data_IF_936504468541
#
_entry.id   IF_936504468541
#
_cell.length_a   1.000
_cell.length_b   1.000
_cell.length_c   1.000
_cell.angle_alpha   90.00
_cell.angle_beta   90.00
_cell.angle_gamma   90.00
#
_symmetry.space_group_name_H-M   'P 1'
#
loop_
_entity.id
_entity.type
_entity.pdbx_description
1 polymer ?
#
# COMPACT_ATOMS: atom_id res chain seq x y z
N UNK A 1 11.89 20.20 14.08
CA UNK A 1 11.72 19.14 14.76
C UNK A 1 13.14 18.50 16.13
N UNK A 2 13.84 18.60 16.49
CA UNK A 2 14.92 18.82 17.53
C UNK A 2 13.75 19.14 18.63
N UNK A 3 13.53 21.11 18.39
CA UNK A 3 12.02 21.33 19.76
C UNK A 3 11.08 20.18 19.28
N UNK A 4 10.50 19.06 18.80
CA UNK A 4 9.89 18.18 18.67
C UNK A 4 10.36 17.09 19.77
N UNK A 5 11.02 16.37 19.69
CA UNK A 5 11.58 15.45 20.33
C UNK A 5 12.63 15.60 21.80
N UNK A 6 12.28 17.23 21.75
CA UNK A 6 12.75 17.58 23.49
C UNK A 6 11.05 18.14 24.41
N UNK A 7 9.78 18.03 23.71
CA UNK A 7 8.88 18.57 24.32
C UNK A 7 8.11 17.31 25.05
N UNK A 8 8.40 16.00 24.49
CA UNK A 8 7.54 14.99 25.58
C UNK A 8 7.79 14.16 25.88
N UNK A 9 8.90 14.17 27.07
CA UNK A 9 9.58 13.25 27.76
C UNK A 9 10.26 11.96 28.17
N UNK A 10 10.35 11.45 26.18
CA UNK A 10 11.18 9.99 25.39
C UNK A 10 12.07 9.64 26.65
N UNK A 11 12.62 10.55 27.42
CA UNK A 11 13.53 9.91 28.75
C UNK A 11 12.62 8.51 29.42
N UNK A 12 11.53 8.71 29.82
CA UNK A 12 10.65 7.68 30.37
C UNK A 12 10.01 6.40 29.35
N UNK A 13 10.78 6.66 27.93
CA UNK A 13 10.10 5.53 27.08
C UNK A 13 11.38 4.63 26.74
N UNK A 14 12.40 4.67 27.50
CA UNK A 14 13.42 3.95 26.88
C UNK A 14 13.46 2.66 27.59
N UNK A 15 12.73 2.06 26.62
CA UNK A 15 12.33 0.60 27.07
C UNK A 15 14.05 -0.43 26.27
N UNK A 16 14.73 -0.47 27.02
CA UNK A 16 16.01 -1.19 26.67
C UNK A 16 15.50 -2.89 26.82
N UNK A 17 14.67 -3.94 25.76
CA UNK A 17 14.46 -4.47 25.25
C UNK A 17 15.50 -5.46 25.06
N UNK A 18 15.65 -6.92 26.07
CA UNK A 18 15.91 -7.66 25.32
C UNK A 18 15.37 -8.32 24.22
N UNK A 19 16.39 -9.24 23.83
CA UNK A 19 15.35 -9.97 22.92
C UNK A 19 14.43 -11.03 23.41
N UNK A 20 14.63 -11.09 25.11
CA UNK A 20 14.19 -12.23 25.90
C UNK A 20 12.93 -11.46 26.67
N UNK A 21 12.03 -11.70 26.96
CA UNK A 21 10.81 -11.39 27.58
C UNK A 21 10.52 -12.75 28.85
N UNK A 22 10.62 -12.80 30.11
CA UNK A 22 10.78 -13.39 30.99
C UNK A 22 11.15 -14.98 30.47
N UNK A 23 12.75 -15.41 29.63
CA UNK A 23 13.21 -16.15 29.53
C UNK A 23 12.80 -16.53 28.26
N UNK A 24 11.77 -16.44 27.47
CA UNK A 24 10.69 -16.76 26.62
C UNK A 24 11.14 -15.72 25.50
N UNK A 25 11.41 -16.32 24.17
CA UNK A 25 11.83 -15.25 22.94
C UNK A 25 10.54 -14.60 22.35
N UNK A 26 10.88 -13.33 22.40
CA UNK A 26 10.05 -12.28 21.93
C UNK A 26 9.44 -12.26 20.79
N UNK A 27 7.83 -12.23 21.39
CA UNK A 27 6.84 -12.01 19.55
C UNK A 27 6.17 -11.15 20.04
N UNK A 28 6.10 -9.84 19.29
CA UNK A 28 5.29 -8.55 19.44
C UNK A 28 5.96 -7.85 18.86
N UNK A 29 5.65 -6.10 18.87
CA UNK A 29 6.04 -5.19 18.14
C UNK A 29 6.87 -4.85 19.40
N UNK A 30 8.36 -4.10 18.38
CA UNK A 30 9.58 -3.72 19.66
C UNK A 30 9.40 -2.30 19.17
N UNK A 31 9.49 -1.30 19.71
CA UNK A 31 9.99 -0.15 19.24
C UNK A 31 11.74 0.09 20.42
N UNK A 32 12.14 0.83 19.54
CA UNK A 32 13.73 1.73 19.98
C UNK A 32 14.09 3.27 19.37
N UNK A 33 14.27 3.93 20.35
CA UNK A 33 14.60 5.01 20.50
C UNK A 33 15.70 5.35 20.71
N UNK A 34 17.11 5.77 19.82
CA UNK A 34 18.69 6.12 20.44
C UNK A 34 18.98 7.29 20.23
N UNK A 35 18.64 8.43 21.45
CA UNK A 35 18.68 9.89 21.35
C UNK A 35 20.68 9.99 20.69
N UNK A 36 21.49 9.32 21.08
CA UNK A 36 22.68 9.67 20.50
C UNK A 36 23.08 9.46 19.46
N UNK A 37 22.01 8.53 18.67
CA UNK A 37 22.17 8.55 16.92
C UNK A 37 21.22 9.14 16.86
N UNK A 38 20.05 10.12 17.14
CA UNK A 38 19.32 10.26 16.89
C UNK A 38 18.37 9.61 15.85
N UNK A 39 18.14 8.11 16.07
CA UNK A 39 17.57 7.25 15.70
C UNK A 39 16.30 6.44 16.28
N UNK A 40 15.21 6.27 15.47
CA UNK A 40 13.98 5.61 15.78
C UNK A 40 14.01 4.14 15.25
N UNK A 41 13.83 2.92 15.39
CA UNK A 41 12.55 1.88 15.01
C UNK A 41 12.07 1.02 15.60
N UNK A 42 10.99 0.82 14.57
CA UNK A 42 10.25 0.05 14.89
C UNK A 42 9.48 -0.93 14.34
N UNK A 43 9.47 -2.32 14.62
CA UNK A 43 9.27 -3.78 13.96
C UNK A 43 8.52 -4.73 14.73
N UNK A 44 8.06 -5.55 14.07
CA UNK A 44 7.40 -6.89 14.64
C UNK A 44 8.33 -7.81 14.70
N UNK A 45 8.19 -9.19 15.58
CA UNK A 45 8.86 -9.95 15.92
C UNK A 45 8.32 -11.48 16.23
N UNK A 46 8.86 -12.58 16.07
CA UNK A 46 8.03 -13.93 16.43
C UNK A 46 9.21 -14.93 16.68
N UNK A 47 9.31 -15.20 17.77
CA UNK A 47 10.09 -15.56 18.17
C UNK A 47 11.52 -15.28 18.78
N UNK A 48 11.95 -13.79 19.10
CA UNK A 48 12.89 -13.11 18.86
C UNK A 48 13.71 -12.56 17.38
N UNK A 49 12.75 -13.23 16.43
CA UNK A 49 13.43 -12.71 15.01
C UNK A 49 12.51 -11.87 13.85
N UNK A 50 13.04 -10.97 13.50
CA UNK A 50 12.58 -9.88 13.01
C UNK A 50 11.18 -10.68 11.75
N UNK A 51 10.37 -10.02 11.81
CA UNK A 51 9.08 -11.06 11.02
C UNK A 51 7.74 -9.72 10.75
N UNK A 52 7.26 -9.50 9.06
CA UNK A 52 6.19 -8.58 8.85
C UNK A 52 7.32 -7.29 8.79
N UNK A 53 6.97 -6.25 9.47
CA UNK A 53 7.58 -4.94 9.56
C UNK A 53 8.40 -4.66 10.71
N UNK A 54 9.42 -3.74 9.76
CA UNK A 54 10.63 -3.25 10.65
C UNK A 54 11.13 -1.51 10.25
N UNK A 55 10.48 -0.84 10.66
CA UNK A 55 10.68 0.73 10.23
C UNK A 55 12.25 0.89 10.88
N UNK A 56 12.53 1.84 10.10
CA UNK A 56 13.83 2.53 10.61
C UNK A 56 14.34 4.44 10.10
N UNK A 57 14.42 5.23 11.41
CA UNK A 57 14.39 6.57 10.94
C UNK A 57 15.56 7.20 11.28
N UNK A 58 16.85 8.01 11.03
CA UNK A 58 18.17 8.14 11.65
C UNK A 58 18.46 9.45 10.93
N UNK A 59 18.70 10.61 11.64
CA UNK A 59 18.91 11.90 11.71
C UNK A 59 20.42 12.28 11.46
N UNK A 60 21.27 12.27 10.75
CA UNK A 60 22.64 12.38 10.90
C UNK A 60 23.45 13.42 9.84
N UNK A 61 24.18 14.52 10.83
CA UNK A 61 24.78 15.73 9.66
C UNK A 61 23.67 16.36 8.65
N UNK A 62 22.59 16.80 9.33
CA UNK A 62 21.72 16.80 8.16
C UNK A 62 21.06 15.85 7.08
N UNK A 63 21.01 14.69 7.14
CA UNK A 63 21.05 13.61 6.05
C UNK A 63 20.06 12.65 7.19
N UNK A 64 18.41 13.16 6.29
CA UNK A 64 17.30 12.06 6.39
C UNK A 64 17.50 11.03 6.03
N UNK A 65 17.68 9.78 6.63
CA UNK A 65 17.34 8.44 6.39
C UNK A 65 16.28 7.69 7.00
N UNK A 66 15.00 6.90 6.31
CA UNK A 66 13.80 6.53 6.39
C UNK A 66 13.93 5.49 5.85
N UNK A 67 13.61 4.17 6.69
CA UNK A 67 13.18 2.77 5.71
C UNK A 67 12.06 1.64 6.57
N UNK A 68 11.72 1.25 5.59
CA UNK A 68 10.55 0.32 5.92
C UNK A 68 11.59 -0.98 5.25
N UNK A 69 11.61 -1.70 6.22
CA UNK A 69 12.11 -3.33 6.17
C UNK A 69 10.75 -3.90 6.00
N UNK A 70 10.67 -5.06 4.81
CA UNK A 70 9.94 -6.49 5.47
C UNK A 70 10.56 -7.20 5.69
N UNK A 71 10.57 -8.22 6.82
CA UNK A 71 11.10 -9.43 7.14
C UNK A 71 10.11 -10.47 6.65
N UNK A 72 11.00 -11.92 6.70
CA UNK A 72 10.08 -13.03 6.89
C UNK A 72 10.79 -13.85 7.80
N UNK A 73 10.71 -13.97 8.87
CA UNK A 73 11.59 -15.08 9.76
C UNK A 73 13.17 -14.56 9.65
N UNK A 74 13.82 -13.25 9.86
CA UNK A 74 14.69 -12.64 9.75
C UNK A 74 15.69 -12.24 8.35
N UNK A 75 15.05 -12.91 7.72
CA UNK A 75 15.07 -12.54 6.28
C UNK A 75 14.80 -11.57 5.71
N UNK A 76 15.26 -10.40 5.03
CA UNK A 76 15.26 -9.33 4.70
C UNK A 76 13.93 -9.61 3.23
N UNK A 77 12.56 -9.04 3.07
CA UNK A 77 12.16 -9.47 1.58
C UNK A 77 11.95 -8.02 0.86
N UNK A 78 11.75 -7.34 1.62
CA UNK A 78 11.57 -5.53 0.98
C UNK A 78 12.08 -4.96 1.75
N UNK A 79 12.83 -4.12 0.93
CA UNK A 79 13.21 -2.55 1.52
C UNK A 79 12.88 -1.26 0.67
N UNK A 80 12.26 -0.64 1.48
CA UNK A 80 11.85 0.78 1.32
C UNK A 80 13.16 1.92 1.91
N UNK A 81 13.83 2.74 1.21
CA UNK A 81 14.80 3.45 1.80
C UNK A 81 14.33 4.86 1.17
N UNK A 82 14.40 5.66 1.96
CA UNK A 82 14.63 7.24 1.44
C UNK A 82 15.61 7.91 2.01
N UNK A 83 16.30 8.87 1.42
CA UNK A 83 17.37 9.61 2.14
C UNK A 83 17.09 10.67 1.16
N UNK A 84 17.92 12.00 2.36
CA UNK A 84 18.07 13.36 2.07
C UNK A 84 19.03 13.64 1.86
N UNK A 85 20.03 13.84 1.32
CA UNK A 85 21.27 14.36 1.23
C UNK A 85 21.22 16.35 1.59
N UNK A 86 21.87 17.21 1.97
CA UNK A 86 21.64 18.23 1.55
C UNK A 86 21.59 19.06 0.35
N UNK A 87 20.39 18.79 0.29
CA UNK A 87 20.08 19.28 -1.37
C UNK A 87 19.94 18.42 -2.83
N UNK A 88 19.51 17.04 -2.21
CA UNK A 88 19.71 15.75 -3.18
C UNK A 88 18.56 15.07 -2.35
N UNK A 89 17.57 14.37 -3.19
CA UNK A 89 16.77 13.35 -2.95
C UNK A 89 16.69 12.48 -4.02
N UNK A 90 17.11 11.08 -3.07
CA UNK A 90 16.95 9.91 -3.39
C UNK A 90 16.01 9.11 -3.02
N UNK A 91 15.16 8.64 -3.71
CA UNK A 91 13.97 7.42 -2.90
C UNK A 91 15.12 6.16 -3.99
N UNK A 92 15.16 5.27 -3.16
CA UNK A 92 15.66 4.31 -3.21
C UNK A 92 14.66 3.25 -3.06
N UNK A 93 14.32 1.66 -3.93
CA UNK A 93 13.56 1.23 -3.62
C UNK A 93 14.25 -0.35 -3.55
N UNK A 94 13.96 -1.36 -2.88
CA UNK A 94 14.90 -2.45 -3.14
C UNK A 94 13.52 -3.62 -3.10
N UNK A 95 13.29 -4.70 -3.95
CA UNK A 95 12.89 -5.88 -3.13
C UNK A 95 13.93 -6.48 -3.07
N UNK A 96 13.97 -7.38 -2.19
CA UNK A 96 15.18 -8.44 -1.75
C UNK A 96 15.34 -9.34 -2.18
N UNK A 97 13.79 -9.70 -3.14
CA UNK A 97 14.73 -10.33 -4.56
C UNK A 97 14.92 -9.85 -5.70
N UNK A 98 15.11 -9.25 -5.28
CA UNK A 98 15.99 -8.08 -6.92
C UNK A 98 17.25 -8.15 -5.73
N UNK A 99 18.50 -9.12 -6.05
CA UNK A 99 19.53 -8.88 -5.53
C UNK A 99 20.39 -8.03 -6.82
N UNK A 100 19.98 -7.30 -7.23
CA UNK A 100 20.16 -6.04 -8.26
C UNK A 100 19.15 -5.09 -7.56
N UNK A 101 20.13 -5.01 -6.31
CA UNK A 101 20.44 -3.48 -5.87
C UNK A 101 19.68 -2.44 -6.94
N UNK A 102 18.81 -2.06 -7.08
CA UNK A 102 18.63 -0.78 -8.31
C UNK A 102 19.31 0.10 -7.78
N UNK A 103 20.17 0.53 -6.94
CA UNK A 103 20.94 1.47 -6.40
C UNK A 103 22.18 1.74 -7.36
N UNK A 104 22.42 0.48 -8.25
CA UNK A 104 23.10 1.04 -9.65
C UNK A 104 22.54 1.80 -10.51
N UNK A 105 20.94 1.80 -10.38
CA UNK A 105 19.99 3.30 -11.20
C UNK A 105 20.37 4.11 -10.01
N UNK A 106 21.68 4.49 -9.97
CA UNK A 106 21.63 6.22 -9.98
C UNK A 106 22.05 6.64 -11.31
N UNK A 107 20.36 7.02 -11.61
CA UNK A 107 20.08 7.77 -12.65
C UNK A 107 20.96 9.42 -12.36
N UNK A 108 21.99 9.17 -12.53
CA UNK A 108 23.35 10.05 -12.73
C UNK A 108 23.03 11.31 -13.89
N UNK A 109 21.22 11.74 -13.87
CA UNK A 109 20.93 12.16 -15.30
C UNK A 109 21.39 13.40 -15.37
N UNK A 110 22.94 13.54 -16.14
CA UNK A 110 23.16 14.58 -16.39
C UNK A 110 22.91 14.70 -18.19
N UNK A 111 22.03 13.53 -18.68
CA UNK A 111 21.62 14.36 -20.12
C UNK A 111 19.91 14.08 -19.87
N UNK A 112 19.13 15.02 -20.03
CA UNK A 112 17.55 15.74 -19.99
C UNK A 112 17.34 14.85 -20.71
N UNK A 113 17.43 13.93 -21.44
CA UNK A 113 16.96 13.87 -23.04
C UNK A 113 16.51 12.45 -23.28
N UNK A 114 16.48 11.75 -22.19
CA UNK A 114 15.83 9.90 -22.12
C UNK A 114 14.97 9.92 -20.63
N UNK A 115 14.31 10.60 -20.61
CA UNK A 115 13.09 9.85 -19.91
C UNK A 115 12.44 8.39 -20.26
N UNK A 116 13.25 7.43 -20.34
CA UNK A 116 12.79 6.05 -20.48
C UNK A 116 12.30 5.86 -19.00
N UNK A 117 10.67 5.31 -19.43
CA UNK A 117 9.82 4.97 -18.35
C UNK A 117 10.37 3.94 -17.18
N UNK A 118 11.47 4.88 -15.78
CA UNK A 118 11.66 3.41 -15.07
C UNK A 118 10.66 2.71 -14.00
N UNK A 119 9.85 2.05 -14.79
CA UNK A 119 9.05 0.99 -14.65
C UNK A 119 10.00 -0.14 -14.85
N UNK A 120 10.55 -0.78 -13.45
CA UNK A 120 10.95 -1.98 -13.49
C UNK A 120 10.45 -3.03 -13.78
N UNK A 121 10.38 -3.84 -14.83
CA UNK A 121 9.61 -4.92 -15.29
C UNK A 121 9.86 -5.65 -13.97
N UNK A 122 8.72 -6.52 -13.52
CA UNK A 122 8.35 -7.20 -12.32
C UNK A 122 8.71 -8.28 -12.61
N UNK A 123 10.37 -8.86 -11.76
CA UNK A 123 10.92 -9.80 -11.98
C UNK A 123 9.82 -11.42 -11.75
N UNK A 124 9.51 -11.24 -10.24
CA UNK A 124 8.69 -12.19 -9.50
C UNK A 124 7.15 -12.29 -10.01
N UNK A 125 6.39 -13.47 -10.58
CA UNK A 125 5.65 -13.94 -10.98
C UNK A 125 4.75 -14.72 -9.67
N UNK A 126 3.31 -15.09 -9.93
CA UNK A 126 2.88 -15.48 -8.66
C UNK A 126 3.19 -17.29 -8.10
N UNK A 127 3.05 -17.26 -9.61
CA UNK A 127 4.31 -19.00 -9.98
C UNK A 127 5.67 -19.31 -9.29
N UNK A 128 6.57 -18.13 -9.80
CA UNK A 128 7.63 -18.09 -8.62
C UNK A 128 7.32 -17.94 -6.96
N UNK A 129 6.46 -18.05 -6.34
CA UNK A 129 6.04 -17.82 -4.77
C UNK A 129 5.51 -19.32 -4.39
N UNK A 130 5.49 -20.31 -5.12
CA UNK A 130 6.07 -21.73 -5.11
C UNK A 130 7.50 -22.06 -4.55
N UNK A 131 8.17 -22.04 -3.33
CA UNK A 131 9.54 -21.85 -3.39
C UNK A 131 9.49 -23.37 -3.41
N UNK A 132 8.96 -24.65 -3.27
CA UNK A 132 9.34 -25.54 -3.40
C UNK A 132 9.54 -26.16 -4.92
N UNK A 133 8.10 -25.86 -5.56
CA UNK A 133 8.59 -26.21 -7.45
C UNK A 133 9.36 -25.46 -7.64
N UNK A 134 9.58 -24.06 -7.58
CA UNK A 134 10.76 -23.18 -8.16
C UNK A 134 12.13 -23.86 -7.93
N UNK A 135 12.40 -24.12 -6.40
CA UNK A 135 13.72 -24.79 -6.32
C UNK A 135 13.61 -26.48 -6.80
N UNK A 136 12.96 -27.07 -7.09
CA UNK A 136 12.37 -28.63 -7.26
C UNK A 136 13.31 -28.18 -8.96
N UNK A 137 12.52 -27.33 -9.76
CA UNK A 137 12.59 -27.28 -11.23
C UNK A 137 14.16 -26.53 -11.48
N UNK A 138 14.50 -25.97 -11.17
CA UNK A 138 16.06 -25.48 -10.49
C UNK A 138 17.28 -25.97 -9.65
N UNK A 139 17.37 -27.05 -9.49
CA UNK A 139 17.90 -27.62 -8.55
C UNK A 139 19.67 -27.76 -9.03
N UNK A 140 19.94 -27.47 -10.41
CA UNK A 140 21.21 -27.18 -11.19
C UNK A 140 21.77 -25.94 -10.55
N UNK A 141 21.34 -25.03 -10.39
CA UNK A 141 21.24 -23.50 -9.80
C UNK A 141 21.68 -23.45 -8.22
N UNK A 142 21.02 -24.40 -7.58
CA UNK A 142 21.22 -24.49 -5.84
C UNK A 142 22.86 -25.33 -5.67
N UNK A 143 22.64 -26.50 -6.77
CA UNK A 143 24.42 -27.09 -6.90
C UNK A 143 25.35 -26.09 -7.34
N UNK A 144 25.31 -25.46 -8.04
CA UNK A 144 26.15 -24.63 -8.44
C UNK A 144 26.47 -23.46 -7.29
N UNK A 145 25.54 -23.15 -6.37
CA UNK A 145 25.55 -22.12 -5.01
C UNK A 145 26.53 -23.07 -3.73
N UNK A 146 26.10 -23.59 -3.61
CA UNK A 146 26.91 -24.32 -2.63
C UNK A 146 28.38 -24.96 -3.12
N UNK A 147 28.29 -25.07 -4.68
CA UNK A 147 29.64 -25.40 -5.04
C UNK A 147 30.83 -24.37 -4.71
N UNK A 148 30.26 -23.06 -4.55
CA UNK A 148 31.47 -21.76 -4.12
C UNK A 148 31.17 -21.59 -2.52
N UNK A 149 30.08 -22.08 -2.01
CA UNK A 149 30.37 -22.35 -0.13
C UNK A 149 31.77 -23.28 0.40
N UNK A 150 31.87 -24.18 -0.55
CA UNK A 150 33.14 -25.15 -0.27
C UNK A 150 34.35 -24.30 -0.67
N UNK A 151 34.30 -23.30 -1.84
CA UNK A 151 35.83 -22.29 -1.80
C UNK A 151 35.72 -21.09 -1.50
N UNK A 152 34.68 -20.74 -0.39
CA UNK A 152 34.81 -19.61 -0.03
C UNK A 152 33.90 -18.89 -0.17
N UNK A 153 32.99 -17.77 0.78
CA UNK A 153 31.03 -17.37 0.90
C UNK A 153 31.75 -16.31 -0.44
N UNK A 154 31.36 -16.52 -1.70
CA UNK A 154 30.50 -15.40 -2.72
C UNK A 154 29.78 -14.98 -2.51
N UNK A 155 29.74 -13.69 -2.21
CA UNK A 155 28.56 -12.45 -2.15
C UNK A 155 27.53 -12.78 -3.02
N UNK A 156 26.11 -13.24 -2.70
CA UNK A 156 25.41 -13.44 -3.83
C UNK A 156 24.80 -12.79 -4.86
N UNK A 157 25.12 -11.82 -4.88
CA UNK A 157 24.67 -10.83 -5.94
C UNK A 157 25.92 -10.91 -7.17
N UNK A 158 27.30 -11.13 -6.26
CA UNK A 158 28.68 -11.38 -7.47
C UNK A 158 28.32 -13.15 -8.24
N UNK A 159 27.38 -14.15 -7.74
CA UNK A 159 26.99 -15.32 -7.76
C UNK A 159 26.12 -15.19 -8.70
N UNK A 160 24.70 -14.58 -9.04
CA UNK A 160 24.07 -14.47 -9.92
C UNK A 160 24.67 -13.67 -10.88
N UNK A 161 25.87 -12.79 -10.72
CA UNK A 161 26.33 -11.65 -12.41
C UNK A 161 27.54 -12.75 -13.18
N UNK A 162 27.72 -13.92 -12.24
CA UNK A 162 28.87 -14.66 -12.87
C UNK A 162 28.16 -15.78 -14.03
N UNK A 163 27.07 -15.89 -13.92
CA UNK A 163 26.11 -16.90 -14.66
C UNK A 163 25.69 -16.52 -15.56
N UNK A 164 25.39 -15.10 -15.71
CA UNK A 164 24.41 -14.76 -16.54
C UNK A 164 23.28 -14.33 -17.16
N UNK A 165 22.69 -15.47 -16.48
CA UNK A 165 20.79 -15.62 -16.23
C UNK A 165 20.45 -14.66 -14.66
N UNK A 166 20.56 -13.73 -14.97
CA UNK A 166 20.51 -13.19 -13.64
C UNK A 166 19.27 -12.81 -13.07
N UNK A 167 18.30 -13.33 -13.68
CA UNK A 167 16.58 -13.16 -13.51
C UNK A 167 16.25 -14.42 -13.11
N UNK A 168 16.59 -15.69 -13.64
CA UNK A 168 16.32 -16.92 -12.72
C UNK A 168 17.49 -17.57 -11.87
N UNK A 169 18.15 -17.02 -11.69
CA UNK A 169 19.41 -17.12 -10.50
C UNK A 169 18.95 -16.19 -9.65
N UNK A 170 18.34 -14.89 -9.18
CA UNK A 170 17.76 -14.09 -8.75
C UNK A 170 16.72 -15.06 -7.78
N UNK A 171 15.68 -15.35 -8.75
CA UNK A 171 14.58 -15.94 -8.05
C UNK A 171 14.52 -17.24 -7.42
N UNK A 172 15.53 -17.87 -7.70
CA UNK A 172 15.90 -19.35 -7.19
C UNK A 172 16.56 -19.48 -5.98
N UNK A 173 17.97 -18.48 -6.10
CA UNK A 173 18.62 -18.49 -4.81
C UNK A 173 17.83 -17.55 -3.54
N UNK A 174 17.18 -16.47 -4.29
CA UNK A 174 15.48 -15.63 -3.36
C UNK A 174 14.73 -16.69 -2.92
N UNK A 175 14.03 -17.65 -3.43
CA UNK A 175 13.35 -18.69 -3.00
C UNK A 175 14.07 -19.62 -1.89
N UNK A 176 15.10 -20.18 -2.23
CA UNK A 176 15.80 -21.38 -1.54
C UNK A 176 16.39 -20.50 -0.45
N UNK A 177 16.90 -19.21 -0.25
CA UNK A 177 17.52 -18.95 0.85
C UNK A 177 16.36 -18.33 1.79
N UNK A 178 15.04 -18.37 1.34
CA UNK A 178 13.77 -17.44 2.35
C UNK A 178 13.58 -19.29 2.51
N UNK A 179 12.77 -20.08 1.65
CA UNK A 179 12.49 -21.83 2.20
C UNK A 179 13.56 -22.04 3.78
N UNK A 180 15.01 -22.07 3.49
CA UNK A 180 15.46 -22.51 4.45
C UNK A 180 15.27 -21.73 5.71
N UNK A 181 15.13 -20.61 5.53
CA UNK A 181 15.02 -19.98 6.75
C UNK A 181 13.83 -20.21 7.81
N UNK A 182 12.67 -20.13 6.73
CA UNK A 182 11.21 -20.83 7.04
C UNK A 182 11.44 -22.03 8.07
N UNK A 183 11.64 -23.23 7.23
CA UNK A 183 12.23 -24.60 7.52
C UNK A 183 12.75 -24.01 9.02
N UNK A 184 14.32 -23.59 9.23
CA UNK A 184 14.64 -23.73 10.38
C UNK A 184 13.74 -22.72 11.38
N UNK A 185 13.15 -21.76 10.92
CA UNK A 185 12.15 -21.29 12.21
C UNK A 185 10.76 -21.13 12.59
N UNK A 186 10.69 -22.18 11.37
CA UNK A 186 9.19 -22.86 12.13
C UNK A 186 8.97 -24.04 11.95
N UNK A 187 9.93 -25.07 11.07
CA UNK A 187 9.92 -26.09 11.19
C UNK A 187 8.96 -26.50 9.54
N UNK A 188 8.49 -25.57 8.79
CA UNK A 188 7.84 -25.92 7.82
C UNK A 188 7.89 -24.65 7.07
N UNK A 189 7.08 -24.72 5.45
CA UNK A 189 7.30 -23.84 4.96
C UNK A 189 5.81 -22.72 4.83
N UNK A 190 4.93 -21.78 4.70
CA UNK A 190 3.90 -21.16 4.98
C UNK A 190 3.95 -20.64 3.18
N UNK A 191 3.06 -19.99 2.66
CA UNK A 191 2.46 -19.42 1.64
C UNK A 191 2.94 -18.45 2.08
N UNK A 192 3.81 -17.13 0.87
CA UNK A 192 4.07 -16.03 0.98
C UNK A 192 2.84 -15.16 0.72
N UNK A 193 1.99 -14.62 1.92
CA UNK A 193 0.77 -13.56 1.72
C UNK A 193 0.92 -12.89 1.61
N UNK A 194 2.17 -12.16 1.80
CA UNK A 194 2.26 -10.62 1.41
C UNK A 194 2.59 -10.24 -0.12
N UNK A 195 3.58 -11.91 -0.45
CA UNK A 195 4.46 -11.33 -1.82
C UNK A 195 3.27 -11.26 -3.55
N UNK A 196 2.21 -12.63 -2.66
CA UNK A 196 1.17 -13.03 -3.51
C UNK A 196 0.36 -11.52 -3.57
N UNK A 197 0.14 -10.56 -2.36
CA UNK A 197 -0.39 -9.69 -3.16
C UNK A 197 -0.23 -8.54 -3.23
N UNK A 198 1.40 -8.15 -3.01
CA UNK A 198 2.50 -7.16 -3.73
C UNK A 198 2.11 -7.46 -5.17
N UNK A 199 3.03 -8.97 -5.93
CA UNK A 199 2.77 -9.51 -7.67
C UNK A 199 1.23 -9.08 -7.90
N UNK A 200 0.44 -9.57 -6.64
CA UNK A 200 -1.31 -9.28 -7.67
C UNK A 200 -1.52 -7.98 -8.17
N UNK A 201 -1.42 -7.27 -7.32
CA UNK A 201 -1.26 -5.79 -7.40
C UNK A 201 -0.30 -5.18 -8.42
N UNK A 202 0.78 -5.63 -8.85
CA UNK A 202 1.66 -5.38 -9.94
C UNK A 202 1.26 -5.90 -11.30
N UNK A 203 0.76 -6.84 -11.06
CA UNK A 203 -0.32 -7.53 -12.68
C UNK A 203 -1.21 -6.92 -13.00
N UNK A 204 -1.82 -6.12 -11.71
CA UNK A 204 -3.10 -5.49 -11.85
C UNK A 204 -2.67 -3.54 -12.89
N UNK A 205 -1.18 -3.34 -12.63
CA UNK A 205 -1.11 -1.97 -13.10
C UNK A 205 -1.36 -1.93 -14.46
N UNK A 206 -1.87 -0.67 -14.87
CA UNK A 206 -2.58 -0.39 -16.34
C UNK A 206 -3.44 -1.33 -17.10
N UNK A 207 -4.35 -1.92 -16.32
CA UNK A 207 -5.19 -2.64 -16.41
C UNK A 207 -6.55 -1.99 -16.83
N UNK A 208 -6.49 -0.60 -15.84
CA UNK A 208 -7.48 0.28 -15.61
C UNK A 208 -7.87 1.13 -16.64
N UNK A 209 -9.60 0.75 -16.85
CA UNK A 209 -10.06 1.27 -18.35
C UNK A 209 -10.43 3.08 -17.64
N UNK A 210 -9.34 3.98 -17.97
CA UNK A 210 -9.94 5.58 -17.93
C UNK A 210 -10.98 6.25 -18.97
N UNK A 211 -12.31 5.52 -19.27
CA UNK A 211 -13.05 5.67 -20.00
C UNK A 211 -14.51 5.25 -20.02
N UNK A 212 -15.46 6.00 -20.67
CA UNK A 212 -16.34 5.69 -19.99
C UNK A 212 -17.45 4.26 -20.43
N UNK A 213 -17.33 3.17 -19.63
CA UNK A 213 -17.60 1.87 -20.05
C UNK A 213 -19.20 1.28 -19.49
N UNK A 214 -20.03 2.40 -18.75
CA UNK A 214 -21.06 2.46 -17.95
C UNK A 214 -22.28 1.66 -18.77
N UNK A 215 -22.96 0.71 -18.15
CA UNK A 215 -24.29 0.45 -18.58
C UNK A 215 -25.17 2.10 -18.54
N UNK A 216 -26.06 1.72 -19.46
CA UNK A 216 -26.99 2.54 -19.87
C UNK A 216 -28.02 2.77 -19.23
N UNK A 217 -28.78 1.53 -18.54
CA UNK A 217 -29.66 1.72 -17.55
C UNK A 217 -29.06 1.82 -16.36
N UNK A 218 -28.26 2.39 -15.56
CA UNK A 218 -28.00 2.09 -13.79
C UNK A 218 -29.30 2.81 -13.29
N UNK A 219 -29.69 1.76 -12.56
CA UNK A 219 -30.79 1.18 -12.17
C UNK A 219 -30.36 1.10 -10.52
N UNK A 220 -29.06 0.75 -9.89
CA UNK A 220 -28.35 0.15 -8.54
C UNK A 220 -27.35 0.64 -8.53
N UNK A 221 -26.75 1.81 -7.72
CA UNK A 221 -25.45 1.91 -6.97
C UNK A 221 -24.93 1.33 -5.71
N UNK A 222 -23.47 1.21 -5.33
CA UNK A 222 -23.34 1.22 -4.56
C UNK A 222 -22.00 1.47 -3.53
N UNK A 223 -21.56 1.57 -2.01
CA UNK A 223 -21.34 2.09 -1.75
C UNK A 223 -20.11 1.57 -0.82
N UNK A 224 -18.94 1.48 -0.78
CA UNK A 224 -17.87 0.63 -0.55
C UNK A 224 -17.12 0.82 0.63
N UNK A 225 -17.38 0.30 1.69
CA UNK A 225 -15.68 1.28 2.97
C UNK A 225 -15.20 0.11 3.56
N UNK A 226 -13.95 0.14 3.81
CA UNK A 226 -13.10 -0.49 4.46
C UNK A 226 -12.50 -0.31 6.21
N UNK A 227 -13.10 -0.88 7.35
CA UNK A 227 -12.22 -0.20 8.43
C UNK A 227 -11.59 -1.41 8.80
N UNK A 228 -10.61 -1.02 9.91
CA UNK A 228 -9.47 -2.03 10.52
C UNK A 228 -9.09 -1.75 12.04
N UNK A 229 -8.80 -2.63 13.08
CA UNK A 229 -8.34 -2.06 13.79
C UNK A 229 -6.54 -2.94 14.01
N UNK A 230 -5.97 -2.71 13.47
CA UNK A 230 -4.52 -3.21 13.20
C UNK A 230 -4.32 -3.91 14.99
N UNK A 231 -4.40 -3.08 16.01
CA UNK A 231 -3.97 -3.95 17.35
C UNK A 231 -4.56 -5.57 17.69
N UNK A 232 -6.19 -5.23 17.26
CA UNK A 232 -6.70 -6.35 17.42
C UNK A 232 -6.95 -7.75 16.05
N UNK A 233 -6.49 -7.00 15.36
CA UNK A 233 -5.85 -7.54 13.52
C UNK A 233 -7.68 -7.92 13.19
N UNK A 234 -8.90 -6.94 13.04
CA UNK A 234 -9.42 -6.89 12.71
C UNK A 234 -10.03 -5.85 11.72
N UNK A 235 -10.80 -6.75 10.94
CA UNK A 235 -11.09 -5.94 9.75
C UNK A 235 -12.91 -6.56 9.09
N UNK A 236 -13.39 -5.18 8.73
CA UNK A 236 -14.88 -4.83 8.56
C UNK A 236 -15.06 -4.29 7.17
N UNK A 237 -15.42 -5.26 6.14
CA UNK A 237 -16.09 -4.30 4.69
C UNK A 237 -17.62 -4.40 4.65
N UNK A 238 -18.13 -3.10 4.28
CA UNK A 238 -19.61 -3.41 4.36
C UNK A 238 -19.96 -2.68 2.73
N UNK A 239 -20.83 -3.21 1.95
CA UNK A 239 -21.17 -3.00 0.94
C UNK A 239 -22.76 -2.26 1.15
N UNK A 240 -22.85 -1.08 0.64
CA UNK A 240 -24.73 -0.91 0.44
C UNK A 240 -24.81 -0.80 -0.53
N UNK A 241 -26.24 -1.12 -1.04
CA UNK A 241 -26.88 -0.37 -2.48
C UNK A 241 -28.22 -0.04 -2.57
N UNK A 242 -28.55 1.30 -3.38
CA UNK A 242 -28.89 2.15 -3.47
C UNK A 242 -29.48 1.86 -4.46
N UNK A 243 -30.81 2.13 -4.99
CA UNK A 243 -31.45 2.32 -6.34
C UNK A 243 -31.61 3.76 -6.58
N UNK A 244 -31.43 4.03 -7.35
CA UNK A 244 -31.12 5.29 -8.69
C UNK A 244 -32.41 6.07 -8.46
N UNK A 245 -33.58 5.64 -8.20
CA UNK A 245 -34.56 6.51 -8.55
C UNK A 245 -35.42 6.21 -7.33
N UNK A 246 -35.45 5.72 -6.27
CA UNK A 246 -36.32 6.01 -5.33
C UNK A 246 -35.38 6.85 -4.21
N UNK A 247 -34.22 6.11 -4.31
CA UNK A 247 -32.94 6.81 -3.60
C UNK A 247 -33.05 6.25 -2.20
N UNK A 248 -33.24 5.17 -2.41
CA UNK A 248 -33.17 4.43 -0.77
C UNK A 248 -32.10 3.14 -0.90
N UNK A 249 -31.53 2.68 -0.18
CA UNK A 249 -31.10 1.72 0.43
C UNK A 249 -31.79 0.44 0.47
N UNK A 250 -31.80 -0.57 -0.76
CA UNK A 250 -32.10 -1.93 -1.03
C UNK A 250 -32.06 -3.08 -0.68
N UNK A 251 -30.29 -3.06 -0.66
CA UNK A 251 -29.67 -3.99 -0.48
C UNK A 251 -28.15 -3.89 0.65
N UNK A 252 -27.82 -4.43 1.68
CA UNK A 252 -26.30 -4.67 2.13
C UNK A 252 -25.95 -5.50 3.00
N UNK A 253 -24.31 -5.42 2.33
CA UNK A 253 -23.68 -6.90 3.12
C UNK A 253 -22.71 -6.53 3.93
N UNK A 254 -22.00 -7.35 5.03
CA UNK A 254 -21.26 -7.03 5.85
C UNK A 254 -19.72 -8.08 5.90
N UNK A 255 -18.93 -8.22 5.47
CA UNK A 255 -18.02 -9.09 5.96
C UNK A 255 -17.00 -8.49 6.96
N UNK A 256 -16.60 -9.40 7.82
CA UNK A 256 -15.90 -9.50 9.01
C UNK A 256 -15.00 -10.64 8.98
N UNK A 257 -13.03 -10.74 8.94
CA UNK A 257 -12.78 -11.04 9.59
C UNK A 257 -11.51 -10.78 10.80
N UNK A 258 -10.96 -11.97 11.54
CA UNK A 258 -10.12 -11.17 12.41
C UNK A 258 -8.99 -12.43 12.43
N UNK A 259 -7.39 -12.17 12.72
CA UNK A 259 -6.44 -12.02 12.69
C UNK A 259 -5.49 -12.09 11.10
N UNK A 260 -6.33 -10.75 10.45
CA UNK A 260 -5.32 -10.03 9.51
C UNK A 260 -4.11 -10.11 9.82
N UNK A 261 -2.92 -10.02 8.92
CA UNK A 261 -1.69 -9.42 8.66
C UNK A 261 -2.07 -7.72 8.94
N UNK A 262 -0.77 -6.90 9.67
CA UNK A 262 -0.96 -5.34 9.60
C UNK A 262 -1.22 -5.23 8.29
N UNK A 263 -1.75 -3.83 8.12
CA UNK A 263 -2.01 -2.43 7.56
C UNK A 263 -0.77 -2.31 6.77
N UNK A 264 -0.38 -2.49 5.54
CA UNK A 264 1.13 -2.03 5.01
C UNK A 264 0.82 -1.39 3.61
N UNK A 265 0.81 -0.24 3.81
CA UNK A 265 0.55 1.13 2.86
C UNK A 265 0.58 1.11 1.40
N UNK A 266 1.53 0.33 0.78
CA UNK A 266 1.96 0.22 -0.51
C UNK A 266 1.04 -0.49 -1.56
N UNK A 267 0.65 -1.79 -0.64
CA UNK A 267 -0.09 -2.82 -0.81
C UNK A 267 -1.89 -2.09 -0.86
N UNK A 268 -2.00 -1.24 -0.37
CA UNK A 268 -3.22 -1.00 0.19
C UNK A 268 -4.35 -0.84 -0.22
N UNK A 269 -4.99 -1.15 -1.86
CA UNK A 269 -5.34 -1.86 -2.84
C UNK A 269 -5.98 -3.21 -2.19
N UNK A 270 -5.04 -3.90 -2.49
CA UNK A 270 -5.18 -5.16 -1.95
C UNK A 270 -5.80 -5.33 -0.79
N UNK A 271 -5.41 -5.23 -0.23
CA UNK A 271 -5.62 -5.71 1.82
C UNK A 271 -6.80 -5.29 1.77
N UNK A 272 -7.88 -3.81 1.22
CA UNK A 272 -8.93 -3.33 1.63
C UNK A 272 -9.69 -4.51 0.47
N UNK A 273 -9.43 -5.14 -1.03
CA UNK A 273 -10.17 -5.08 -2.05
C UNK A 273 -10.52 -7.14 -1.61
N UNK A 274 -9.93 -7.75 -1.13
CA UNK A 274 -10.43 -9.10 -0.83
C UNK A 274 -11.23 -9.31 -0.05
N UNK A 275 -11.40 -7.87 0.72
CA UNK A 275 -12.62 -8.36 1.61
C UNK A 275 -13.89 -7.23 1.07
N UNK A 276 -13.74 -6.16 0.98
CA UNK A 276 -14.87 -5.52 -0.09
C UNK A 276 -15.70 -6.80 -1.12
N UNK A 277 -14.69 -7.66 -1.89
CA UNK A 277 -15.19 -8.74 -2.54
C UNK A 277 -15.92 -9.70 -2.27
N UNK A 278 -15.37 -10.33 -0.44
CA UNK A 278 -16.38 -11.04 -0.10
C UNK A 278 -17.40 -10.67 0.48
N UNK A 279 -17.92 -9.45 0.76
CA UNK A 279 -19.19 -8.60 1.30
C UNK A 279 -20.09 -8.12 0.06
N UNK A 280 -19.45 -8.29 -1.02
CA UNK A 280 -19.90 -7.86 -2.16
C UNK A 280 -20.72 -9.14 -2.66
N UNK A 281 -20.27 -10.08 -2.66
CA UNK A 281 -20.36 -11.65 -3.02
C UNK A 281 -22.00 -11.57 -2.03
N UNK A 282 -21.61 -11.31 -1.27
CA UNK A 282 -23.20 -11.51 -0.22
C UNK A 282 -24.31 -10.64 -0.37
N UNK A 283 -23.83 -9.63 -1.34
CA UNK A 283 -25.29 -9.38 -1.99
C UNK A 283 -26.49 -9.75 -2.75
N UNK A 284 -27.60 -9.68 -2.86
CA UNK A 284 -28.74 -10.33 -3.58
C UNK A 284 -28.83 -9.44 -4.93
N UNK A 285 -28.51 -7.83 -4.72
CA UNK A 285 -28.54 -7.08 -6.01
C UNK A 285 -27.76 -6.48 -5.99
N UNK A 286 -27.00 -6.75 -7.41
CA UNK A 286 -25.71 -6.26 -7.51
C UNK A 286 -25.83 -4.66 -8.54
N UNK A 287 -25.25 -3.76 -7.48
CA UNK A 287 -24.80 -2.40 -8.19
C UNK A 287 -23.68 -2.20 -9.08
N UNK A 288 -24.70 -1.04 -10.08
CA UNK A 288 -23.71 -1.16 -11.71
C UNK A 288 -23.06 -0.26 -11.79
N UNK A 289 -22.74 0.75 -10.42
CA UNK A 289 -21.29 1.50 -10.33
C UNK A 289 -21.19 1.61 -8.36
N UNK A 290 -20.31 1.86 -8.48
CA UNK A 290 -19.57 2.01 -7.10
C UNK A 290 -18.99 2.86 -6.85
N UNK A 291 -18.99 3.43 -5.73
CA UNK A 291 -18.58 4.84 -4.47
C UNK A 291 -17.80 3.83 -3.91
N UNK A 292 -16.32 3.95 -3.87
CA UNK A 292 -15.45 3.49 -2.74
C UNK A 292 -15.10 4.69 -1.27
N UNK A 293 -14.93 4.41 -0.30
CA UNK A 293 -14.25 5.48 0.83
C UNK A 293 -12.56 5.17 0.26
N UNK A 294 -12.51 5.61 -0.69
CA UNK A 294 -10.93 5.29 -1.01
C UNK A 294 -10.46 6.18 -1.87
N UNK A 295 -9.18 5.89 -2.47
CA UNK A 295 -8.67 6.66 -3.69
C UNK A 295 -8.81 5.61 -4.89
N UNK A 296 -8.81 6.32 -6.25
CA UNK A 296 -8.76 5.30 -7.00
C UNK A 296 -7.23 5.82 -8.08
N UNK A 297 -7.10 6.07 -9.24
CA UNK A 297 -5.95 6.38 -9.70
C UNK A 297 -5.09 7.32 -9.26
N UNK A 298 -5.69 8.05 -7.86
CA UNK A 298 -5.11 9.06 -6.88
C UNK A 298 -4.20 8.13 -6.44
N UNK A 299 -3.04 7.44 -6.53
CA UNK A 299 -2.17 6.40 -5.81
C UNK A 299 -0.71 6.19 -6.36
N UNK A 300 0.00 6.73 -5.37
CA UNK A 300 1.37 6.58 -6.42
C UNK A 300 1.85 5.58 -7.80
N UNK A 301 1.08 4.09 -7.35
CA UNK A 301 1.21 3.23 -8.74
C UNK A 301 -0.49 3.69 -9.54
N UNK A 302 -0.93 4.56 -9.40
CA UNK A 302 -2.41 4.13 -9.85
C UNK A 302 -3.16 3.15 -9.86
N UNK A 303 -3.30 2.14 -8.51
CA UNK A 303 -3.52 1.34 -8.09
C UNK A 303 -4.02 1.67 -6.84
N UNK A 304 -5.02 2.21 -6.18
CA UNK A 304 -5.94 2.98 -5.31
C UNK A 304 -7.07 1.67 -5.24
N UNK A 305 -8.18 1.25 -4.06
CA UNK A 305 -8.91 0.99 -3.48
C UNK A 305 -10.09 0.95 -4.49
N UNK A 306 -10.21 1.78 -4.59
CA UNK A 306 -11.65 2.13 -6.06
C UNK A 306 -11.14 1.25 -7.56
N UNK A 307 -9.56 1.48 -7.92
CA UNK A 307 -9.18 1.37 -8.85
C UNK A 307 -9.11 -0.47 -9.03
N UNK A 308 -8.27 -1.28 -8.08
CA UNK A 308 -8.47 -2.47 -7.95
C UNK A 308 -9.66 -3.14 -7.64
N UNK A 309 -10.36 -2.84 -6.85
CA UNK A 309 -12.17 -3.05 -6.88
C UNK A 309 -12.80 -2.91 -8.17
N UNK A 310 -12.39 -2.18 -8.64
CA UNK A 310 -13.25 -2.06 -10.40
C UNK A 310 -12.76 -3.05 -11.44
N UNK A 311 -11.45 -3.69 -11.23
CA UNK A 311 -10.75 -4.16 -11.85
C UNK A 311 -10.84 -5.29 -12.03
N UNK A 312 -11.20 -6.00 -10.37
CA UNK A 312 -11.10 -7.43 -9.88
C UNK A 312 -13.06 -7.82 -10.34
N UNK A 313 -13.91 -6.86 -10.06
CA UNK A 313 -15.57 -6.70 -9.93
C UNK A 313 -16.05 -6.62 -11.27
N UNK A 314 -14.89 -6.06 -12.33
CA UNK A 314 -15.01 -5.84 -13.80
C UNK A 314 -16.08 -4.47 -13.96
N UNK A 315 -16.41 -4.02 -12.96
CA UNK A 315 -18.11 -3.28 -12.55
C UNK A 315 -16.98 -1.13 -12.82
N UNK A 316 -17.92 -0.55 -12.96
CA UNK A 316 -17.72 1.14 -12.77
C UNK A 316 -17.46 1.65 -11.32
N UNK A 317 -15.94 2.11 -11.04
CA UNK A 317 -16.08 2.18 -9.82
C UNK A 317 -14.98 3.82 -9.74
N UNK A 318 -15.57 4.57 -8.44
CA UNK A 318 -14.92 6.11 -8.33
C UNK A 318 -14.73 6.02 -6.56
N UNK A 319 -13.79 6.61 -6.45
CA UNK A 319 -12.75 6.79 -5.82
C UNK A 319 -13.32 7.70 -5.23
N UNK A 320 -14.02 7.91 -3.84
CA UNK A 320 -14.53 8.95 -3.28
C UNK A 320 -13.32 8.91 -1.76
N UNK A 321 -12.47 9.97 -1.66
CA UNK A 321 -11.40 9.82 -0.53
C UNK A 321 -11.89 11.35 0.35
N UNK A 322 -11.68 11.00 2.00
CA UNK A 322 -11.67 12.57 2.76
C UNK A 322 -10.72 13.38 3.05
N UNK A 323 -9.47 12.55 2.19
CA UNK A 323 -7.91 13.45 2.25
C UNK A 323 -7.52 12.77 0.86
N UNK A 324 -6.38 13.87 0.78
CA UNK A 324 -5.57 13.58 -0.01
C UNK A 324 -4.35 12.52 -0.16
N UNK A 325 -4.17 11.79 -1.30
CA UNK A 325 -3.05 10.98 -1.04
C UNK A 325 -2.01 11.14 -1.61
N UNK A 326 -2.12 11.64 -3.24
CA UNK A 326 -1.44 12.11 -3.85
C UNK A 326 -1.84 13.63 -4.88
N UNK A 327 -1.10 14.45 -5.54
CA UNK A 327 -1.13 15.00 -6.51
C UNK A 327 -0.94 16.36 -5.33
N UNK A 328 -0.94 17.38 -6.55
CA UNK A 328 -0.52 18.72 -5.84
C UNK A 328 -1.78 19.75 -6.62
N UNK A 329 -2.20 20.37 -6.03
CA UNK A 329 -3.31 21.83 -6.05
C UNK A 329 -2.92 22.56 -5.22
N UNK A 330 -3.23 23.98 -5.48
CA UNK A 330 -3.09 25.22 -4.56
C UNK A 330 -5.01 24.93 -3.98
N UNK A 331 -4.83 25.06 -2.66
CA UNK A 331 -5.72 24.83 -2.16
C UNK A 331 -6.49 26.50 -2.17
N UNK A 332 -6.24 27.41 -2.26
CA UNK A 332 -6.58 29.07 -2.18
C UNK A 332 -7.37 29.02 -3.64
N UNK A 333 -6.76 28.50 -4.54
CA UNK A 333 -7.47 28.65 -5.72
C UNK A 333 -8.67 27.92 -5.68
N UNK A 334 -9.30 27.05 -4.86
CA UNK A 334 -10.31 26.06 -4.67
C UNK A 334 -11.82 27.16 -4.21
N UNK A 335 -12.63 27.36 -5.04
CA UNK A 335 -13.25 28.01 -4.58
C UNK A 335 -15.26 27.51 -3.43
N UNK A 336 -15.27 27.88 -2.58
CA UNK A 336 -16.06 27.88 -1.61
C UNK A 336 -17.63 26.88 -1.98
N UNK A 337 -17.95 27.23 -3.18
CA UNK A 337 -19.58 26.93 -4.21
C UNK A 337 -19.18 25.60 -3.92
N UNK A 338 -20.49 24.77 -4.25
CA UNK A 338 -20.68 23.78 -4.56
C UNK A 338 -20.42 23.49 -6.06
N UNK A 339 -19.43 22.08 -6.29
CA UNK A 339 -19.39 21.94 -7.65
C UNK A 339 -17.81 22.83 -7.99
N UNK A 340 -17.21 23.37 -7.05
CA UNK A 340 -16.51 24.05 -6.98
C UNK A 340 -15.50 22.91 -7.43
N UNK A 341 -14.12 22.43 -8.34
CA UNK A 341 -13.12 21.58 -8.16
C UNK A 341 -11.91 22.01 -9.02
N UNK A 342 -10.76 21.60 -8.48
CA UNK A 342 -9.30 21.76 -8.75
C UNK A 342 -9.02 20.53 -9.23
N UNK A 343 -8.00 20.24 -10.78
CA UNK A 343 -7.27 19.33 -11.19
C UNK A 343 -6.28 18.84 -10.41
N UNK A 344 -5.86 17.66 -9.89
CA UNK A 344 -5.37 16.88 -8.79
C UNK A 344 -3.87 16.22 -9.55
N UNK A 345 -2.75 16.91 -9.53
CA UNK A 345 -1.21 16.46 -10.81
C UNK A 345 -0.44 15.92 -9.86
N UNK A 346 -0.37 14.96 -10.38
CA UNK A 346 0.22 14.09 -10.22
C UNK A 346 1.31 13.35 -11.02
N UNK A 347 2.79 12.72 -10.97
CA UNK A 347 3.67 12.79 -12.30
C UNK A 347 3.17 13.19 -13.71
N UNK A 348 3.10 14.44 -13.61
CA UNK A 348 2.56 15.31 -14.60
C UNK A 348 0.94 15.09 -15.11
N UNK A 349 0.69 14.48 -14.49
CA UNK A 349 -1.03 13.56 -14.94
C UNK A 349 -2.08 13.94 -14.06
N UNK A 350 -3.41 14.37 -14.83
CA UNK A 350 -4.30 14.43 -13.72
C UNK A 350 -4.62 13.34 -13.32
N UNK A 351 -4.89 13.08 -11.90
CA UNK A 351 -4.87 11.63 -11.09
C UNK A 351 -6.42 11.66 -10.47
N UNK A 352 -6.64 12.86 -10.38
CA UNK A 352 -8.34 13.35 -9.91
C UNK A 352 -8.67 14.86 -9.62
N UNK A 353 -9.45 14.68 -9.00
CA UNK A 353 -10.13 16.42 -8.54
C UNK A 353 -10.05 16.87 -6.93
N UNK A 354 -9.66 17.33 -6.52
CA UNK A 354 -10.56 18.37 -5.31
C UNK A 354 -11.75 19.01 -5.63
N UNK A 355 -13.05 18.58 -5.01
CA UNK A 355 -14.27 18.50 -5.35
C UNK A 355 -15.04 19.13 -4.00
N UNK A 356 -15.38 20.44 -4.32
CA UNK A 356 -16.85 20.73 -3.31
C UNK A 356 -17.97 20.51 -3.22
N UNK A 357 -18.37 19.32 -2.81
CA UNK A 357 -19.84 18.53 -2.89
C UNK A 357 -20.88 19.97 -1.99
N UNK A 358 -20.15 20.24 -0.81
CA UNK A 358 -21.24 20.93 0.34
C UNK A 358 -20.16 22.33 -0.03
N UNK A 359 -21.10 23.15 0.20
CA UNK A 359 -20.50 24.55 0.63
C UNK A 359 -19.69 24.83 1.68
N UNK A 360 -18.88 25.81 2.04
CA UNK A 360 -18.38 26.22 3.13
C UNK A 360 -17.74 24.74 3.89
N UNK A 361 -17.29 23.49 3.42
CA UNK A 361 -16.93 22.62 4.03
C UNK A 361 -15.45 21.73 2.99
N UNK A 362 -14.54 21.35 3.73
CA UNK A 362 -13.55 20.57 2.84
C UNK A 362 -14.22 19.85 2.23
N UNK A 363 -13.27 20.04 1.16
CA UNK A 363 -13.27 19.01 -0.35
C UNK A 363 -13.42 17.68 0.13
N UNK A 364 -14.14 16.95 -0.73
CA UNK A 364 -14.28 15.59 -0.94
C UNK A 364 -12.61 15.22 -2.46
N UNK A 365 -11.58 14.13 -2.22
CA UNK A 365 -11.24 13.98 -3.32
C UNK A 365 -11.39 12.95 -4.52
N UNK A 366 -11.96 12.84 -5.86
CA UNK A 366 -12.49 12.44 -6.48
C UNK A 366 -11.49 11.78 -7.48
N UNK A 367 -11.65 10.70 -7.62
CA UNK A 367 -10.32 10.08 -8.67
C UNK A 367 -10.90 8.95 -9.28
N UNK A 368 -11.05 8.29 -10.46
CA UNK A 368 -11.44 7.44 -11.22
C UNK A 368 -10.84 6.26 -10.74
N UNK A 369 -11.67 5.18 -10.50
CA UNK A 369 -11.34 3.66 -10.54
C UNK A 369 -11.42 3.19 -11.68
N UNK A 370 -12.40 2.10 -12.12
CA UNK A 370 -12.30 1.76 -13.43
C UNK A 370 -13.62 1.96 -14.53
N UNK A 371 -13.26 1.80 -15.27
CA UNK A 371 -14.65 1.94 -16.89
C UNK A 371 -15.64 3.38 -16.50
N UNK A 372 -14.44 4.29 -16.11
CA UNK A 372 -15.28 5.57 -16.02
C UNK A 372 -14.36 6.95 -15.96
N UNK A 373 -14.62 7.39 -16.85
CA UNK A 373 -14.21 9.17 -16.91
C UNK A 373 -14.42 9.74 -15.64
N UNK A 374 -13.21 10.91 -16.00
CA UNK A 374 -12.97 11.48 -14.29
C UNK A 374 -14.22 12.64 -14.40
N UNK A 375 -14.52 12.79 -15.52
CA UNK A 375 -15.81 13.91 -16.09
C UNK A 375 -17.52 13.04 -15.25
N UNK A 376 -17.56 12.04 -15.69
CA UNK A 376 -18.21 11.45 -15.73
C UNK A 376 -18.62 11.25 -14.29
N UNK A 377 -17.86 10.71 -13.40
CA UNK A 377 -17.46 10.36 -11.97
C UNK A 377 -17.58 11.34 -11.58
N UNK A 378 -17.56 12.52 -11.51
CA UNK A 378 -17.71 13.50 -10.71
C UNK A 378 -18.92 13.98 -11.11
N UNK A 379 -19.87 13.86 -12.36
CA UNK A 379 -21.31 14.09 -11.99
C UNK A 379 -22.19 13.07 -11.23
N UNK A 380 -21.51 12.08 -11.36
CA UNK A 380 -21.81 10.76 -10.41
C UNK A 380 -21.84 11.01 -9.01
N UNK A 381 -20.97 11.89 -8.37
CA UNK A 381 -20.70 12.16 -7.04
C UNK A 381 -21.50 13.36 -6.48
N UNK A 382 -21.60 14.25 -7.33
CA UNK A 382 -22.38 15.63 -7.28
C UNK A 382 -24.06 15.22 -7.46
N UNK A 383 -24.49 14.10 -8.66
CA UNK A 383 -25.79 13.53 -8.45
C UNK A 383 -25.90 12.74 -7.08
N UNK A 384 -24.81 12.18 -6.15
CA UNK A 384 -25.29 11.47 -5.38
C UNK A 384 -25.11 12.29 -3.60
N UNK A 385 -24.37 13.21 -3.76
CA UNK A 385 -24.08 13.71 -2.78
C UNK A 385 -25.04 15.52 -2.62
N UNK A 386 -26.24 15.08 -2.55
CA UNK A 386 -27.38 16.26 -2.42
C UNK A 386 -27.49 16.79 -0.97
N UNK A 387 -27.65 15.51 0.10
CA UNK A 387 -28.03 15.63 1.76
C UNK A 387 -26.62 15.78 2.47
N UNK A 388 -25.69 15.18 1.99
CA UNK A 388 -24.13 14.33 2.51
C UNK A 388 -22.91 15.24 1.86
N UNK A 389 -21.79 15.28 2.47
CA UNK A 389 -20.56 15.34 1.98
C UNK A 389 -20.00 14.16 1.12
N UNK A 390 -20.14 13.01 1.26
CA UNK A 390 -20.02 12.01 0.70
C UNK A 390 -21.45 11.10 -0.67
N UNK A 391 -21.20 10.62 -0.98
CA UNK A 391 -22.34 10.05 -1.93
C UNK A 391 -22.96 9.43 -0.79
N UNK A 392 -24.32 9.81 -0.96
CA UNK A 392 -24.88 9.17 0.35
C UNK A 392 -25.13 7.37 0.33
N UNK A 393 -25.39 6.78 -0.87
CA UNK A 393 -24.78 5.44 -0.70
C UNK A 393 -23.39 4.84 0.09
N UNK A 394 -22.48 5.66 -0.05
CA UNK A 394 -21.33 5.65 0.42
C UNK A 394 -21.05 6.01 1.84
N UNK A 395 -21.95 7.32 2.40
CA UNK A 395 -22.15 7.84 3.67
C UNK A 395 -23.09 6.02 4.60
N UNK A 396 -24.26 5.72 3.84
CA UNK A 396 -24.56 4.48 5.03
C UNK A 396 -23.64 3.28 5.08
N UNK A 397 -22.56 3.47 4.23
CA UNK A 397 -22.06 1.91 4.50
C UNK A 397 -20.86 2.52 5.60
N UNK A 398 -20.66 3.49 6.03
CA UNK A 398 -19.18 4.35 6.57
C UNK A 398 -20.20 4.38 7.94
N UNK A 399 -21.84 4.95 7.78
CA UNK A 399 -22.13 4.64 9.19
C UNK A 399 -22.37 2.93 10.06
N UNK A 400 -22.78 1.75 9.34
CA UNK A 400 -22.80 0.93 9.16
C UNK A 400 -21.44 0.39 9.93
N UNK A 401 -20.62 0.87 9.30
CA UNK A 401 -19.12 0.22 10.20
C UNK A 401 -18.99 1.41 11.24
N UNK A 402 -19.54 2.17 11.50
CA UNK A 402 -19.27 2.71 12.84
C UNK A 402 -20.12 2.41 13.61
N UNK A 403 -21.18 1.92 13.52
CA UNK A 403 -22.12 0.80 14.46
C UNK A 403 -21.51 -0.24 14.95
N UNK A 404 -21.16 -0.98 14.19
CA UNK A 404 -20.46 -2.43 14.69
C UNK A 404 -19.03 -2.33 14.58
N UNK A 405 -18.80 -1.58 14.38
CA UNK A 405 -16.60 -1.48 14.76
C UNK A 405 -16.61 -0.15 15.28
N UNK A 406 -16.99 0.11 16.63
CA UNK A 406 -17.03 2.08 17.19
C UNK A 406 -15.63 1.79 17.21
N UNK A 407 -14.69 1.18 17.62
CA UNK A 407 -13.36 1.17 17.99
C UNK A 407 -12.94 0.86 16.36
N UNK A 408 -12.14 1.69 15.88
CA UNK A 408 -11.47 1.90 14.90
C UNK A 408 -10.04 2.38 15.47
N UNK A 409 -8.55 1.53 14.49
CA UNK A 409 -7.60 1.96 14.72
C UNK A 409 -6.77 1.64 13.57
N UNK A 410 -5.96 2.26 12.81
CA UNK A 410 -5.27 2.30 11.43
C UNK A 410 -3.92 3.12 11.82
N UNK A 411 -3.04 2.49 11.48
CA UNK A 411 -1.31 2.91 11.81
C UNK A 411 -1.43 3.28 10.31
N UNK A 412 -1.50 4.68 10.18
CA UNK A 412 -1.18 5.24 8.83
C UNK A 412 0.35 5.84 9.15
N UNK A 413 0.70 5.05 8.01
CA UNK A 413 2.41 5.88 7.76
C UNK A 413 2.71 6.68 6.79
N UNK A 414 1.13 7.19 5.70
CA UNK A 414 1.03 7.92 5.25
C UNK A 414 0.40 9.25 5.37
N UNK A 415 -0.02 9.89 6.99
CA UNK A 415 -0.80 10.35 7.07
C UNK A 415 -0.26 12.03 7.34
N UNK A 416 -1.04 12.85 6.44
CA UNK A 416 -0.34 13.99 5.60
C UNK A 416 -0.98 15.24 6.34
N UNK A 417 -1.03 15.48 7.69
CA UNK A 417 -1.20 16.59 8.89
C UNK A 417 0.02 17.10 9.21
N UNK A 418 0.61 18.78 8.67
CA UNK A 418 0.53 19.26 8.03
C UNK A 418 1.83 18.53 6.77
N UNK A 419 1.30 19.34 5.72
CA UNK A 419 2.61 19.20 4.20
C UNK A 419 2.92 20.45 3.99
N UNK A 420 3.64 20.87 4.97
CA UNK A 420 3.80 22.35 5.00
C UNK A 420 5.41 22.13 3.90
N UNK A 421 5.70 21.30 3.99
CA UNK A 421 7.66 20.81 2.55
C UNK A 421 6.99 20.54 1.17
N UNK A 422 6.01 20.65 0.61
CA UNK A 422 5.19 20.66 -0.73
C UNK A 422 5.92 21.64 -1.26
N UNK A 423 6.76 21.70 -1.41
CA UNK A 423 7.26 22.82 -2.40
C UNK A 423 7.22 24.30 -1.74
N UNK A 424 8.40 24.81 -1.10
CA UNK A 424 8.68 26.27 -0.86
C UNK A 424 9.66 26.37 -1.77
N UNK A 425 8.98 27.75 -2.47
CA UNK A 425 9.91 28.21 -3.80
C UNK A 425 11.53 28.06 -3.21
#
# INVERSE_FOLDING_TARGET
MINYFEQQNWENLKVNGSEKYKDESFTGIKENINLETNSYCKGSYVGGIAHGYYISYSFKNCELYWAIYIYIYGSERFIFRFRMFKEIYCNEYGLSYDFVSLNNFAINNRDRKQKEKGFTEMLISRDDLDYEKLIENNQDIIDKYHFYDEDGPIDLDTFVYIYGDVERYSKVIVAYSIHNDMQKYLGKVIPDTFMEKFVWQEEQIGKTINEDQLPTDIQFIGGVTVAYHDITQKIMAVVTVMDVNSQEIVDQAIYTEDRINMHIPDVFGFNETIWAIKAFEKLTIKPQLIFCDGHGIEHPKNMGFATFLGIQLDIPTIGCAKKRLVGYYKKEDLGDKRADNLELIFDQKVVGKALRTKENSNPIYVSLGHKISLKTGIDWVLKTTQSTRLPFVLEKAIEIVRQQMPEQFRIDFMNDEPNEYGIIK
#
